data_IF_834208260754
#
_entry.id   IF_834208260754
#
_cell.length_a   1.000
_cell.length_b   1.000
_cell.length_c   1.000
_cell.angle_alpha   90.00
_cell.angle_beta   90.00
_cell.angle_gamma   90.00
#
_symmetry.space_group_name_H-M   'P 1'
#
loop_
_entity.id
_entity.type
_entity.pdbx_description
1 polymer ?
#
# COMPACT_ATOMS: atom_id res chain seq x y z
N UNK A 1 9.96 -8.11 -27.34
CA UNK A 1 9.30 -7.64 -27.33
C UNK A 1 9.06 -6.23 -27.35
N UNK A 2 8.80 -5.82 -28.74
CA UNK A 2 8.99 -4.28 -29.08
C UNK A 2 8.58 -3.56 -28.14
N UNK A 3 9.47 -3.03 -27.08
CA UNK A 3 8.27 -1.79 -26.15
C UNK A 3 7.47 -0.98 -26.18
N UNK A 4 7.18 -0.20 -27.64
CA UNK A 4 6.10 0.36 -27.71
C UNK A 4 4.90 -0.37 -27.68
N UNK A 5 4.76 -1.73 -27.84
CA UNK A 5 3.56 -2.27 -28.04
C UNK A 5 3.11 -2.62 -26.70
N UNK A 6 4.24 -2.86 -25.75
CA UNK A 6 3.57 -3.20 -24.23
C UNK A 6 2.88 -1.61 -23.15
N UNK A 7 3.39 -0.89 -23.62
CA UNK A 7 2.94 0.57 -22.79
C UNK A 7 0.83 0.56 -22.71
N UNK A 8 0.83 0.47 -24.00
CA UNK A 8 -0.69 0.75 -24.13
C UNK A 8 -1.53 -0.52 -23.59
N UNK A 9 -0.94 -2.38 -23.26
CA UNK A 9 -1.33 -2.65 -22.80
C UNK A 9 -0.85 -3.15 -21.35
N UNK A 10 0.08 -2.29 -20.88
CA UNK A 10 0.68 -2.21 -19.87
C UNK A 10 -0.53 -1.11 -18.96
N UNK A 11 -0.99 0.23 -19.59
CA UNK A 11 -1.45 1.26 -19.29
C UNK A 11 -2.91 0.65 -18.50
N UNK A 12 -3.74 -0.41 -19.29
CA UNK A 12 -4.90 -0.53 -19.35
C UNK A 12 -4.73 -1.82 -18.26
N UNK A 13 -3.99 -2.60 -18.25
CA UNK A 13 -3.69 -3.95 -16.70
C UNK A 13 -3.84 -3.08 -15.50
N UNK A 14 -2.81 -1.87 -15.56
CA UNK A 14 -2.40 -1.20 -14.16
C UNK A 14 -4.09 -0.60 -13.75
N UNK A 15 -4.72 0.05 -14.82
CA UNK A 15 -5.32 1.08 -14.59
C UNK A 15 -6.52 -0.19 -14.13
N UNK A 16 -6.92 -1.44 -15.18
CA UNK A 16 -7.61 -2.04 -14.46
C UNK A 16 -7.59 -2.74 -13.11
N UNK A 17 -6.43 -2.86 -12.82
CA UNK A 17 -6.27 -3.46 -11.13
C UNK A 17 -6.71 -2.49 -10.63
N UNK A 18 -6.03 -0.94 -10.46
CA UNK A 18 -6.40 0.07 -9.61
C UNK A 18 -7.77 0.14 -9.41
N UNK A 19 -9.12 -0.33 -10.47
CA UNK A 19 -10.38 0.30 -10.43
C UNK A 19 -10.83 -0.88 -9.63
N UNK A 20 -10.56 -2.49 -9.55
CA UNK A 20 -10.91 -3.52 -9.21
C UNK A 20 -9.85 -3.65 -7.60
N UNK A 21 -9.35 -2.98 -7.70
CA UNK A 21 -8.46 -4.08 -5.93
C UNK A 21 -9.29 -3.21 -5.33
N UNK A 22 -9.66 -4.00 -4.25
CA UNK A 22 -10.41 -3.55 -3.02
C UNK A 22 -10.12 -4.41 -1.84
N UNK A 23 -9.45 -3.64 -0.91
CA UNK A 23 -9.11 -4.69 0.44
C UNK A 23 -7.69 -5.08 0.65
N UNK A 24 -6.71 -4.04 0.42
CA UNK A 24 -5.76 -4.00 0.51
C UNK A 24 -4.57 -4.57 -0.05
N UNK A 25 -3.36 -4.05 0.71
CA UNK A 25 -1.85 -4.54 -0.34
C UNK A 25 -1.78 -6.14 -0.76
N UNK A 26 -2.24 -7.10 0.35
CA UNK A 26 -1.88 -8.45 -0.68
C UNK A 26 -3.03 -8.84 -1.61
N UNK A 27 -3.92 -8.36 -1.65
CA UNK A 27 -4.99 -8.62 -2.74
C UNK A 27 -4.60 -7.99 -4.63
N UNK A 28 -3.66 -6.62 -3.90
CA UNK A 28 -3.57 -6.25 -4.85
C UNK A 28 -2.12 -7.03 -5.56
N UNK A 29 -1.39 -7.54 -4.66
CA UNK A 29 0.03 -8.98 -4.74
C UNK A 29 -0.09 -9.44 -6.20
N UNK A 30 -1.86 -10.64 -5.24
CA UNK A 30 -2.51 -11.59 -6.09
C UNK A 30 -3.11 -11.25 -7.58
N UNK A 31 -3.67 -10.32 -7.23
CA UNK A 31 -4.41 -9.67 -8.87
C UNK A 31 -2.73 -8.92 -9.71
N UNK A 32 -2.14 -8.69 -9.04
CA UNK A 32 -0.64 -8.53 -10.62
C UNK A 32 0.00 -9.63 -10.57
N UNK A 33 0.44 -10.41 -9.80
CA UNK A 33 0.49 -12.02 -10.07
C UNK A 33 0.09 -12.56 -11.16
N UNK A 34 -1.55 -12.73 -11.47
CA UNK A 34 -2.54 -13.56 -11.89
C UNK A 34 -2.31 -12.36 -13.08
N UNK A 35 -2.33 -11.12 -12.98
CA UNK A 35 -2.19 -10.23 -14.63
C UNK A 35 -1.21 -10.43 -15.37
N UNK A 36 -0.24 -10.81 -14.69
CA UNK A 36 1.69 -10.00 -15.25
C UNK A 36 2.24 -11.40 -15.53
N UNK A 37 1.85 -12.62 -14.52
CA UNK A 37 2.51 -13.80 -14.24
C UNK A 37 1.90 -14.61 -14.97
N UNK A 38 0.42 -14.98 -15.06
CA UNK A 38 -0.37 -16.23 -14.84
C UNK A 38 -0.85 -15.55 -16.38
N UNK A 39 -1.29 -14.70 -17.18
CA UNK A 39 -2.33 -14.02 -17.87
C UNK A 39 -1.32 -13.51 -19.10
N UNK A 40 -0.58 -12.70 -19.01
CA UNK A 40 0.56 -11.93 -19.75
C UNK A 40 1.95 -12.77 -19.72
N UNK A 41 2.29 -13.37 -19.19
CA UNK A 41 3.35 -13.96 -19.20
C UNK A 41 4.56 -13.30 -19.44
N UNK A 42 4.83 -12.31 -19.03
CA UNK A 42 5.59 -10.47 -18.70
C UNK A 42 6.74 -10.74 -18.00
N UNK A 43 6.43 -11.52 -16.23
CA UNK A 43 7.45 -11.70 -15.74
C UNK A 43 7.10 -12.97 -14.93
N UNK A 44 8.38 -13.38 -14.57
CA UNK A 44 8.55 -15.04 -13.93
C UNK A 44 7.69 -14.79 -12.88
N UNK A 45 7.54 -15.91 -11.85
CA UNK A 45 6.73 -16.13 -10.99
C UNK A 45 7.92 -15.49 -9.88
N UNK A 46 9.08 -16.34 -9.17
CA UNK A 46 10.01 -15.45 -8.19
C UNK A 46 10.53 -14.03 -8.60
N UNK A 47 10.51 -13.93 -9.70
CA UNK A 47 10.67 -12.23 -10.42
C UNK A 47 9.71 -11.44 -9.47
N UNK A 48 8.52 -11.67 -9.96
CA UNK A 48 7.28 -10.88 -9.58
C UNK A 48 7.37 -10.93 -7.78
N UNK A 49 7.76 -12.04 -6.82
CA UNK A 49 8.35 -11.98 -5.89
C UNK A 49 9.36 -10.91 -5.36
N UNK A 50 9.91 -11.00 -6.05
CA UNK A 50 10.93 -9.64 -5.65
C UNK A 50 10.71 -8.30 -5.78
N UNK A 51 10.03 -7.96 -7.14
CA UNK A 51 9.56 -6.84 -7.23
C UNK A 51 8.08 -6.15 -6.22
N UNK A 52 7.21 -7.75 -5.80
CA UNK A 52 6.59 -7.30 -4.73
C UNK A 52 7.40 -6.47 -3.65
N UNK A 53 8.65 -7.52 -3.20
CA UNK A 53 9.60 -7.09 -2.07
C UNK A 53 9.71 -5.91 -2.02
N UNK A 54 10.28 -5.04 -3.33
CA UNK A 54 10.85 -3.85 -3.46
C UNK A 54 9.32 -3.25 -3.30
N UNK A 55 8.57 -2.99 -4.08
CA UNK A 55 6.95 -2.42 -3.85
C UNK A 55 6.74 -2.10 -2.28
N UNK A 56 7.15 -2.96 -1.93
CA UNK A 56 6.60 -3.46 0.22
C UNK A 56 7.80 -2.59 0.68
N UNK A 57 9.05 -2.67 0.24
CA UNK A 57 9.76 -1.71 1.03
C UNK A 57 9.68 -0.39 0.79
N UNK A 58 9.02 0.10 -0.15
CA UNK A 58 8.89 1.63 -0.33
C UNK A 58 7.84 2.30 0.31
N UNK A 59 8.05 4.06 0.67
CA UNK A 59 6.95 4.06 1.62
C UNK A 59 5.58 4.22 0.37
N UNK A 60 4.41 4.02 0.87
CA UNK A 60 3.32 4.37 -0.13
C UNK A 60 2.57 3.47 -0.43
N UNK A 61 1.40 3.79 -1.10
CA UNK A 61 0.60 2.09 -1.77
C UNK A 61 1.46 1.13 -1.91
N UNK A 62 0.82 -0.10 -1.97
CA UNK A 62 1.59 -0.84 -2.75
C UNK A 62 1.40 -1.10 -3.70
N UNK A 63 0.25 -0.84 -4.11
CA UNK A 63 -0.38 -0.82 -5.11
C UNK A 63 0.32 0.02 -6.47
N UNK A 64 0.60 1.07 -5.80
CA UNK A 64 1.29 2.09 -6.87
C UNK A 64 2.73 1.74 -7.07
N UNK A 65 3.06 1.79 -5.42
CA UNK A 65 4.47 1.19 -6.27
C UNK A 65 5.02 -0.16 -6.85
N UNK A 66 4.17 -1.12 -6.46
CA UNK A 66 4.50 -2.48 -7.40
C UNK A 66 4.12 -2.61 -8.69
N UNK A 67 3.00 -1.24 -9.08
CA UNK A 67 2.58 -0.97 -10.77
C UNK A 67 4.10 -0.17 -10.89
N UNK A 68 4.57 0.73 -10.05
CA UNK A 68 5.44 1.79 -10.65
C UNK A 68 6.85 0.53 -11.16
N UNK A 69 7.04 -0.47 -10.31
CA UNK A 69 8.24 -1.23 -10.13
C UNK A 69 7.73 -2.27 -11.72
N UNK A 70 7.18 -2.81 -11.76
CA UNK A 70 6.45 -3.78 -12.78
C UNK A 70 6.41 -2.53 -14.28
N UNK A 71 5.82 -1.73 -13.88
CA UNK A 71 6.01 -0.76 -15.61
C UNK A 71 7.83 -0.95 -15.38
N UNK A 72 8.26 -0.40 -14.41
CA UNK A 72 10.03 0.17 -14.85
C UNK A 72 10.58 -1.45 -15.70
N UNK A 73 10.25 -2.38 -14.89
CA UNK A 73 11.06 -3.64 -15.87
C UNK A 73 10.59 -3.94 -16.78
N UNK A 74 9.32 -3.39 -16.96
CA UNK A 74 9.24 -3.67 -18.79
C UNK A 74 9.26 -2.92 -19.77
N UNK A 75 9.48 -1.54 -19.31
CA UNK A 75 9.51 -0.80 -20.57
C UNK A 75 10.44 0.80 -19.87
N UNK A 76 10.89 0.26 -18.73
CA UNK A 76 12.12 1.54 -18.37
C UNK A 76 11.58 2.73 -17.92
N UNK A 77 11.66 4.16 -18.00
CA UNK A 77 11.40 5.13 -16.95
C UNK A 77 9.80 5.44 -17.55
N UNK A 78 9.76 5.06 -18.71
CA UNK A 78 8.54 5.36 -19.87
C UNK A 78 7.18 4.60 -19.34
N UNK A 79 7.88 3.59 -19.02
CA UNK A 79 6.88 1.77 -18.52
C UNK A 79 6.23 2.35 -16.72
N UNK A 80 7.28 2.64 -16.15
CA UNK A 80 7.40 3.31 -14.73
C UNK A 80 6.04 4.37 -14.72
N UNK A 81 6.45 5.63 -15.49
CA UNK A 81 5.17 6.63 -15.54
C UNK A 81 3.93 6.80 -16.06
N UNK A 82 3.53 5.27 -17.12
CA UNK A 82 2.80 5.01 -17.62
C UNK A 82 1.74 4.34 -16.37
N UNK A 83 2.49 3.14 -15.61
CA UNK A 83 1.88 2.56 -14.59
C UNK A 83 1.24 3.89 -13.25
N UNK A 84 2.27 4.46 -13.06
CA UNK A 84 1.86 5.32 -12.28
C UNK A 84 0.68 6.03 -12.51
N UNK A 85 0.72 6.60 -13.92
CA UNK A 85 -0.57 7.26 -14.15
C UNK A 85 -1.82 6.44 -14.34
N UNK A 86 -1.81 5.42 -14.88
CA UNK A 86 -2.97 4.76 -14.98
C UNK A 86 -3.16 4.04 -13.69
N UNK A 87 -2.25 4.00 -12.41
CA UNK A 87 -2.93 3.40 -11.30
C UNK A 87 -3.48 4.62 -11.07
N UNK A 88 -3.36 5.67 -11.02
CA UNK A 88 -3.59 6.95 -9.82
C UNK A 88 -5.18 7.45 -10.77
N UNK A 89 -5.29 7.16 -12.09
CA UNK A 89 -6.46 7.65 -12.57
C UNK A 89 -8.29 7.23 -11.96
N UNK A 90 -8.05 5.94 -11.91
CA UNK A 90 -9.65 5.58 -11.26
C UNK A 90 -9.39 5.94 -9.98
N UNK A 91 -9.28 6.10 -8.58
CA UNK A 91 -9.09 6.68 -7.55
C UNK A 91 -9.47 8.08 -7.80
N UNK A 92 -8.74 8.47 -8.38
CA UNK A 92 -8.68 10.42 -8.79
C UNK A 92 -10.18 10.99 -9.26
N UNK A 93 -10.70 10.13 -10.21
CA UNK A 93 -12.03 10.36 -10.95
C UNK A 93 -12.95 10.02 -9.73
N UNK A 94 -12.98 8.45 -9.27
CA UNK A 94 -14.10 8.48 -8.65
C UNK A 94 -14.36 9.54 -7.61
N UNK A 95 -12.92 10.03 -7.03
CA UNK A 95 -12.94 11.09 -5.70
C UNK A 95 -13.33 12.39 -6.44
N UNK A 96 -13.51 13.05 -7.36
CA UNK A 96 -13.75 14.30 -8.39
C UNK A 96 -15.17 14.00 -8.53
N UNK A 97 -15.58 12.72 -8.99
CA UNK A 97 -17.12 12.53 -9.45
C UNK A 97 -18.06 12.56 -8.11
N UNK A 98 -17.52 11.74 -7.11
CA UNK A 98 -18.02 12.01 -5.46
C UNK A 98 -18.38 13.42 -5.39
N UNK A 99 -16.96 14.24 -5.60
CA UNK A 99 -16.83 15.49 -4.90
C UNK A 99 -17.95 16.46 -5.60
N UNK A 100 -17.84 16.56 -6.96
CA UNK A 100 -18.83 16.94 -7.86
C UNK A 100 -20.09 16.98 -7.70
N UNK A 101 -20.58 15.44 -7.12
CA UNK A 101 -22.05 15.18 -6.43
C UNK A 101 -22.19 15.37 -5.50
N UNK A 102 -21.38 15.84 -4.41
CA UNK A 102 -21.91 16.30 -2.79
C UNK A 102 -22.39 16.56 -2.53
N UNK A 103 -22.85 17.90 -3.09
CA UNK A 103 -23.16 18.62 -2.66
C UNK A 103 -24.68 18.27 -2.98
N UNK A 104 -25.21 17.70 -4.42
CA UNK A 104 -26.27 17.90 -4.39
C UNK A 104 -26.99 16.68 -3.48
N UNK A 105 -26.12 15.79 -2.61
CA UNK A 105 -26.15 14.44 -1.55
C UNK A 105 -26.25 14.70 -0.28
N UNK A 106 -25.62 16.08 0.16
CA UNK A 106 -25.42 16.30 1.01
C UNK A 106 -26.54 15.96 1.89
N UNK A 107 -27.41 17.49 1.68
CA UNK A 107 -28.43 17.16 2.04
C UNK A 107 -29.83 15.78 2.30
N UNK A 108 -29.17 14.84 2.07
CA UNK A 108 -29.97 13.80 1.64
C UNK A 108 -30.19 12.75 2.85
N UNK A 109 -30.96 12.36 3.93
CA UNK A 109 -30.56 11.76 4.65
C UNK A 109 -30.36 10.16 4.52
N UNK A 110 -30.84 9.76 3.21
CA UNK A 110 -30.71 8.57 2.54
C UNK A 110 -28.62 8.11 2.75
N UNK A 111 -28.51 9.20 2.03
CA UNK A 111 -26.82 9.58 1.50
C UNK A 111 -26.24 9.46 2.77
N UNK A 112 -26.41 10.55 3.49
CA UNK A 112 -25.85 10.64 4.76
C UNK A 112 -25.88 9.26 5.82
N UNK A 113 -26.68 8.89 5.88
CA UNK A 113 -26.78 7.16 6.33
C UNK A 113 -25.47 6.37 5.45
N UNK A 114 -25.71 6.17 4.68
CA UNK A 114 -24.77 5.29 3.56
C UNK A 114 -23.56 5.72 4.24
N UNK A 115 -23.41 7.15 3.42
CA UNK A 115 -21.92 7.33 4.06
C UNK A 115 -21.32 6.98 5.93
N UNK A 116 -22.22 7.45 6.25
CA UNK A 116 -21.86 6.62 7.78
C UNK A 116 -21.83 5.42 7.97
N UNK A 117 -22.63 4.56 7.39
CA UNK A 117 -22.03 3.29 7.02
C UNK A 117 -20.91 2.83 6.53
N UNK A 118 -20.70 3.51 5.28
CA UNK A 118 -19.44 3.12 4.75
C UNK A 118 -17.91 3.65 5.38
N UNK A 119 -18.09 4.94 6.53
CA UNK A 119 -17.37 5.52 7.38
C UNK A 119 -16.76 4.38 8.39
N UNK A 120 -18.34 3.75 9.01
CA UNK A 120 -17.45 2.43 9.93
C UNK A 120 -17.42 1.23 9.30
N UNK A 121 -17.70 1.11 8.03
CA UNK A 121 -17.05 -0.36 7.47
C UNK A 121 -15.10 0.28 7.21
N UNK A 122 -14.85 1.43 6.84
CA UNK A 122 -13.41 1.57 6.36
C UNK A 122 -12.97 1.73 7.98
N UNK A 123 -13.83 2.02 9.22
CA UNK A 123 -12.78 2.08 10.90
C UNK A 123 -13.01 0.18 11.26
N UNK A 124 -13.62 -0.13 10.34
CA UNK A 124 -13.26 -2.07 10.82
C UNK A 124 -12.22 -2.77 9.58
N UNK A 125 -12.27 -1.77 8.93
CA UNK A 125 -11.09 -2.35 7.89
C UNK A 125 -9.88 -2.15 8.75
N UNK A 126 -9.54 -0.70 9.24
CA UNK A 126 -8.60 -0.40 9.74
C UNK A 126 -8.52 -1.18 11.19
N UNK A 127 -8.96 -1.33 12.03
CA UNK A 127 -8.98 -1.78 12.76
C UNK A 127 -8.56 -3.39 12.45
N UNK A 128 -9.13 -4.01 11.83
CA UNK A 128 -8.85 -5.74 11.32
C UNK A 128 -7.27 -5.90 11.04
N UNK A 129 -6.66 -4.54 10.18
CA UNK A 129 -5.54 -4.47 9.45
C UNK A 129 -4.46 -4.53 10.62
N UNK A 130 -4.79 -3.42 11.91
CA UNK A 130 -4.49 -3.26 12.73
C UNK A 130 -3.58 -4.24 13.81
N UNK A 131 -5.02 -5.18 13.75
CA UNK A 131 -4.75 -6.43 14.97
C UNK A 131 -3.93 -7.10 14.17
N UNK A 132 -4.41 -7.75 12.61
CA UNK A 132 -3.44 -8.90 12.12
C UNK A 132 -1.99 -7.99 12.29
N UNK A 133 -1.51 -6.55 11.86
CA UNK A 133 -0.46 -6.26 12.38
C UNK A 133 0.44 -6.58 13.51
N UNK A 134 -0.61 -5.92 14.52
CA UNK A 134 -0.41 -6.29 15.96
C UNK A 134 -0.23 -7.66 16.42
N UNK A 135 -1.05 -8.62 15.70
CA UNK A 135 -0.94 -10.22 16.17
C UNK A 135 0.05 -10.89 15.62
N UNK A 136 1.16 -10.03 14.14
CA UNK A 136 2.09 -10.96 13.83
C UNK A 136 3.53 -10.46 14.53
N UNK A 137 3.58 -9.51 15.37
CA UNK A 137 4.37 -9.06 15.96
C UNK A 137 4.36 -10.26 17.54
N UNK A 138 3.32 -10.02 17.94
CA UNK A 138 3.07 -10.89 18.89
C UNK A 138 3.50 -12.41 18.82
N UNK A 139 3.06 -12.54 17.79
CA UNK A 139 3.57 -14.07 17.04
C UNK A 139 5.45 -14.17 17.20
N UNK A 140 5.97 -13.29 16.95
CA UNK A 140 7.48 -12.82 16.67
C UNK A 140 8.37 -13.38 18.01
N UNK A 141 7.53 -13.01 19.61
CA UNK A 141 7.81 -13.55 20.39
C UNK A 141 8.90 -12.29 20.92
N UNK A 142 9.04 -11.33 20.55
CA UNK A 142 10.12 -10.66 20.52
C UNK A 142 9.51 -9.28 21.67
N UNK A 143 9.72 -9.25 22.82
CA UNK A 143 9.53 -8.47 23.94
C UNK A 143 10.08 -6.64 23.83
N UNK A 144 10.86 -6.65 22.90
CA UNK A 144 11.34 -5.51 22.31
C UNK A 144 10.49 -5.16 21.55
N UNK A 145 10.18 -5.44 20.62
CA UNK A 145 8.94 -5.14 19.46
C UNK A 145 7.88 -4.39 19.95
N UNK A 146 7.28 -5.58 21.00
CA UNK A 146 6.12 -5.43 21.39
C UNK A 146 6.30 -3.92 22.75
N UNK A 147 7.35 -4.10 23.37
CA UNK A 147 7.38 -2.94 24.27
C UNK A 147 7.27 -1.79 23.15
N UNK A 148 8.13 -1.65 21.94
CA UNK A 148 7.92 -0.19 21.20
C UNK A 148 6.76 0.09 20.64
N UNK A 149 5.89 -1.20 20.13
CA UNK A 149 4.46 -0.80 19.72
C UNK A 149 3.18 -0.22 21.10
N UNK A 150 3.86 -1.30 22.01
CA UNK A 150 2.79 -0.32 23.11
C UNK A 150 3.45 1.30 23.86
N UNK A 151 4.85 1.25 23.19
CA UNK A 151 5.53 2.65 23.66
C UNK A 151 4.14 4.26 22.49
N UNK A 152 4.87 3.14 21.35
CA UNK A 152 4.16 4.37 20.10
C UNK A 152 2.43 4.56 20.30
N UNK A 153 1.68 3.32 20.57
CA UNK A 153 0.53 3.72 20.62
C UNK A 153 0.31 4.91 22.35
N UNK A 154 0.76 4.65 23.29
CA UNK A 154 0.38 5.28 24.52
C UNK A 154 0.93 6.95 23.85
N UNK A 155 2.28 7.20 23.44
CA UNK A 155 2.68 8.61 22.69
C UNK A 155 1.78 8.93 21.91
N UNK A 156 1.26 8.31 20.47
CA UNK A 156 0.22 8.43 19.81
C UNK A 156 -1.32 9.20 20.49
N UNK A 157 -1.52 7.96 21.48
CA UNK A 157 -3.07 8.17 21.85
C UNK A 157 -3.03 9.27 23.40
N UNK A 158 -2.58 8.83 24.08
CA UNK A 158 -2.28 9.43 25.44
C UNK A 158 -1.67 11.21 24.99
N UNK A 159 -0.27 10.98 24.83
CA UNK A 159 0.29 12.09 24.59
C UNK A 159 0.03 13.09 23.43
N UNK A 160 -0.23 12.21 22.34
CA UNK A 160 -1.17 12.83 21.14
C UNK A 160 0.45 13.56 20.23
N UNK A 161 1.18 12.84 20.47
CA UNK A 161 2.53 13.35 19.94
C UNK A 161 2.63 13.26 18.60
N UNK A 162 2.98 13.67 17.72
CA UNK A 162 2.64 14.32 16.40
C UNK A 162 3.18 12.68 15.74
N UNK A 163 2.77 11.54 14.68
CA UNK A 163 3.08 10.69 14.03
C UNK A 163 4.81 10.47 13.52
N UNK A 164 4.76 11.62 12.69
CA UNK A 164 6.40 12.17 12.48
C UNK A 164 7.40 11.82 13.68
N UNK A 165 7.22 12.32 14.50
CA UNK A 165 8.45 12.10 15.66
C UNK A 165 8.34 10.42 16.28
N UNK A 166 7.51 10.15 16.06
CA UNK A 166 7.57 8.64 16.69
C UNK A 166 7.97 7.99 15.48
N UNK A 167 8.11 7.66 14.23
CA UNK A 167 8.27 7.28 12.96
C UNK A 167 9.62 7.43 13.10
N UNK A 168 9.90 8.69 13.24
CA UNK A 168 11.81 9.05 13.18
C UNK A 168 12.85 9.00 14.31
N UNK A 169 11.56 8.77 15.74
CA UNK A 169 12.11 7.70 17.20
C UNK A 169 12.22 6.28 16.64
N UNK A 170 11.68 5.18 16.49
CA UNK A 170 11.29 4.28 15.76
C UNK A 170 12.77 4.31 14.28
N UNK A 171 13.24 5.08 13.54
CA UNK A 171 13.93 4.31 12.67
C UNK A 171 15.55 4.79 13.61
N UNK A 172 15.51 6.00 14.58
CA UNK A 172 16.33 5.84 15.36
C UNK A 172 16.98 5.12 16.45
N UNK A 173 16.30 4.58 16.64
CA UNK A 173 16.11 3.49 17.43
C UNK A 173 16.42 1.98 16.79
N UNK A 174 15.78 1.64 15.72
CA UNK A 174 15.96 0.22 14.78
C UNK A 174 17.73 0.55 13.80
N UNK A 175 17.93 1.64 13.79
CA UNK A 175 19.26 1.70 12.79
C UNK A 175 20.18 1.89 14.23
N UNK A 176 20.34 2.49 15.31
CA UNK A 176 21.37 2.37 16.55
C UNK A 176 21.18 0.54 16.60
N UNK A 177 20.23 -0.19 16.97
CA UNK A 177 19.88 -1.50 17.42
C UNK A 177 20.89 -2.25 16.66
N UNK A 178 20.69 -1.98 15.15
CA UNK A 178 21.42 -2.93 13.72
C UNK A 178 22.63 -2.40 14.40
N UNK A 179 23.48 -1.31 14.11
CA UNK A 179 24.73 -0.95 14.64
C UNK A 179 25.58 -1.70 15.60
N UNK A 180 24.50 -1.37 16.90
CA UNK A 180 25.06 -1.99 18.17
C UNK A 180 25.31 -3.90 17.95
N UNK A 181 24.12 -3.83 17.20
CA UNK A 181 24.51 -5.59 17.09
C UNK A 181 25.78 -5.96 16.05
N UNK A 182 25.73 -5.44 15.09
CA UNK A 182 27.00 -5.87 14.25
C UNK A 182 28.69 -5.43 14.57
N UNK A 183 28.44 -4.27 16.11
CA UNK A 183 29.76 -4.33 16.97
C UNK A 183 29.82 -6.02 17.67
N UNK A 184 28.90 -6.72 18.07
CA UNK A 184 29.08 -7.57 18.91
C UNK A 184 29.24 -8.43 18.33
N UNK A 185 29.56 -8.91 16.39
CA UNK A 185 29.12 -9.91 16.17
C UNK A 185 30.84 -9.94 15.27
N UNK A 186 31.50 -9.26 15.48
CA UNK A 186 32.81 -8.98 14.67
C UNK A 186 33.89 -8.80 16.36
#
# INVERSE_FOLDING_TARGET
MKKKSVLPQLFFSTLYLSAFTFGGGYVIVSLMKKRFVDERHWIGEDEMLDLVAIAQSSPGPIAVNGAIVVGYKLAGLAGALTAAVATVIPPFVIIALVSYFYQLFRDNAVVSQVLSGMQAGVGAVIASVVWDMGADIARQKSVSSMLIMAAAFVLSCVCKVNVVYIVLGCIALGTARTLLGRRKAG
#
